data_IF_562171661059
#
_entry.id   IF_562171661059
#
_cell.length_a   1.000
_cell.length_b   1.000
_cell.length_c   1.000
_cell.angle_alpha   90.00
_cell.angle_beta   90.00
_cell.angle_gamma   90.00
#
_symmetry.space_group_name_H-M   'P 1'
#
loop_
_entity.id
_entity.type
_entity.pdbx_description
1 polymer ?
#
# COMPACT_ATOMS: atom_id res chain seq x y z
N UNK A 1 -2.05 11.45 -31.91
CA UNK A 1 -3.12 10.22 -32.03
C UNK A 1 -2.60 9.61 -31.14
N UNK A 2 -3.70 9.80 -29.89
CA UNK A 2 -3.35 9.34 -28.66
C UNK A 2 -3.97 7.26 -28.73
N UNK A 3 -3.29 6.48 -29.09
CA UNK A 3 -3.39 4.95 -29.17
C UNK A 3 -4.56 4.52 -28.16
N UNK A 4 -5.48 4.34 -28.70
CA UNK A 4 -6.84 3.91 -27.93
C UNK A 4 -6.49 2.71 -26.92
N UNK A 5 -5.66 2.44 -26.15
CA UNK A 5 -5.39 1.80 -24.78
C UNK A 5 -6.63 1.61 -24.05
N UNK A 6 -7.17 0.80 -24.18
CA UNK A 6 -8.49 0.89 -23.21
C UNK A 6 -7.65 0.45 -21.70
N UNK A 7 -7.76 1.73 -20.78
CA UNK A 7 -6.63 1.96 -20.14
C UNK A 7 -7.93 1.40 -18.83
N UNK A 8 -8.12 0.24 -18.31
CA UNK A 8 -8.30 -0.22 -16.85
C UNK A 8 -7.77 0.58 -15.39
N UNK A 9 -8.81 1.21 -14.65
CA UNK A 9 -8.59 0.96 -13.42
C UNK A 9 -8.82 0.33 -12.45
N UNK A 10 -8.65 -0.55 -11.31
CA UNK A 10 -8.74 -1.13 -10.45
C UNK A 10 -8.28 -0.34 -9.36
N UNK A 11 -9.38 -0.51 -8.21
CA UNK A 11 -9.39 -0.40 -6.94
C UNK A 11 -9.12 -1.39 -5.72
N UNK A 12 -8.97 -1.16 -5.15
CA UNK A 12 -8.69 -2.29 -3.88
C UNK A 12 -8.55 -1.40 -2.47
N UNK A 13 -9.82 -1.63 -1.76
CA UNK A 13 -9.86 -0.56 -0.60
C UNK A 13 -11.14 -1.57 -0.16
N UNK A 14 -11.25 -1.82 1.17
CA UNK A 14 -12.26 -2.37 2.12
C UNK A 14 -12.81 -1.32 2.44
N UNK A 15 -12.99 -0.40 2.69
CA UNK A 15 -13.98 1.04 2.92
C UNK A 15 -14.66 1.23 1.52
N UNK A 16 -15.81 0.41 1.51
CA UNK A 16 -16.90 0.40 0.44
C UNK A 16 -17.04 1.64 -0.22
N UNK A 17 -17.82 2.66 0.85
CA UNK A 17 -18.33 4.17 0.36
C UNK A 17 -17.18 4.91 -0.12
N UNK A 18 -15.46 4.62 0.36
CA UNK A 18 -14.87 5.60 -0.29
C UNK A 18 -14.51 4.46 -1.80
N UNK A 19 -14.28 3.41 -1.97
CA UNK A 19 -14.37 2.42 -3.43
C UNK A 19 -15.52 2.97 -4.08
N UNK A 20 -16.64 3.27 -3.82
CA UNK A 20 -17.70 3.45 -4.66
C UNK A 20 -17.78 5.05 -5.55
N UNK A 21 -17.54 5.56 -4.34
CA UNK A 21 -16.94 7.27 -4.73
C UNK A 21 -16.48 7.63 -5.27
N UNK A 22 -15.37 6.82 -5.17
CA UNK A 22 -13.64 6.80 -5.57
C UNK A 22 -13.80 6.68 -7.18
N UNK A 23 -13.99 5.37 -7.48
CA UNK A 23 -15.16 4.64 -8.71
C UNK A 23 -15.56 5.72 -9.45
N UNK A 24 -16.78 6.17 -9.26
CA UNK A 24 -17.54 7.08 -9.40
C UNK A 24 -16.80 8.44 -10.15
N UNK A 25 -15.79 8.90 -9.18
CA UNK A 25 -15.38 9.65 -9.78
C UNK A 25 -14.27 9.31 -11.26
N UNK A 26 -13.32 8.20 -10.93
CA UNK A 26 -12.57 8.20 -12.24
C UNK A 26 -13.42 8.02 -13.12
N UNK A 27 -14.34 7.44 -13.35
CA UNK A 27 -15.54 7.33 -14.38
C UNK A 27 -16.29 8.37 -15.00
N UNK A 28 -16.55 9.50 -13.94
CA UNK A 28 -17.15 10.97 -14.26
C UNK A 28 -16.50 11.68 -14.77
N UNK A 29 -14.93 11.78 -14.48
CA UNK A 29 -14.09 12.93 -15.28
C UNK A 29 -13.49 11.85 -16.56
N UNK A 30 -13.60 10.59 -16.64
CA UNK A 30 -13.15 10.08 -17.74
C UNK A 30 -11.57 9.33 -17.76
N UNK A 31 -11.28 9.52 -16.45
CA UNK A 31 -9.81 8.88 -16.65
C UNK A 31 -9.23 8.17 -16.85
N UNK A 32 -10.62 6.50 -17.04
CA UNK A 32 -9.96 5.29 -17.20
C UNK A 32 -11.40 4.67 -18.09
N UNK A 33 -11.24 4.61 -19.05
CA UNK A 33 -12.20 3.54 -19.93
C UNK A 33 -13.59 2.34 -18.84
N UNK A 34 -12.66 2.22 -18.15
CA UNK A 34 -13.27 1.02 -17.27
C UNK A 34 -12.65 1.12 -16.00
N UNK A 35 -13.97 1.19 -14.63
CA UNK A 35 -12.90 1.17 -13.43
C UNK A 35 -14.06 -0.02 -13.17
N UNK A 36 -12.98 -0.83 -12.10
CA UNK A 36 -13.67 -1.59 -11.12
C UNK A 36 -13.44 -1.10 -9.81
N UNK A 37 -14.00 -1.73 -8.71
CA UNK A 37 -13.46 -1.95 -7.75
C UNK A 37 -13.94 -2.94 -6.79
N UNK A 38 -12.82 -3.41 -5.74
CA UNK A 38 -12.80 -4.47 -4.74
C UNK A 38 -12.65 -4.55 -3.71
N UNK A 39 -13.82 -5.04 -2.34
CA UNK A 39 -13.21 -5.09 -0.70
C UNK A 39 -12.35 -5.88 -0.66
N UNK A 40 -12.51 -7.24 -1.15
CA UNK A 40 -11.92 -8.33 -1.20
C UNK A 40 -10.83 -8.97 -1.44
N UNK A 41 -9.65 -8.76 -1.08
CA UNK A 41 -8.26 -9.70 -1.66
C UNK A 41 -8.72 -10.48 -2.93
N UNK A 42 -9.02 -11.81 -2.82
CA UNK A 42 -9.06 -12.81 -3.11
C UNK A 42 -9.95 -12.83 -4.67
N UNK A 43 -10.77 -11.74 -4.62
CA UNK A 43 -11.91 -11.38 -5.78
C UNK A 43 -11.08 -10.41 -6.60
N UNK A 44 -10.18 -9.36 -5.58
CA UNK A 44 -9.31 -8.56 -6.41
C UNK A 44 -8.07 -9.70 -6.93
N UNK A 45 -7.20 -10.57 -6.87
CA UNK A 45 -6.09 -10.98 -7.10
C UNK A 45 -7.08 -12.13 -8.22
N UNK A 46 -7.83 -12.97 -8.40
CA UNK A 46 -8.78 -13.69 -9.07
C UNK A 46 -8.77 -12.72 -10.46
N UNK A 47 -9.35 -11.74 -10.14
CA UNK A 47 -9.53 -10.65 -11.38
C UNK A 47 -8.06 -10.23 -12.51
N UNK A 48 -6.77 -9.75 -11.43
CA UNK A 48 -5.80 -9.67 -12.17
C UNK A 48 -5.02 -10.77 -12.44
N UNK A 49 -5.38 -12.17 -12.17
CA UNK A 49 -4.86 -12.93 -13.22
C UNK A 49 -5.66 -13.60 -14.38
N UNK A 50 -6.85 -13.07 -14.26
CA UNK A 50 -7.96 -12.84 -15.44
C UNK A 50 -7.73 -12.06 -16.00
N UNK A 51 -6.97 -10.63 -16.37
CA UNK A 51 -6.88 -9.68 -16.54
C UNK A 51 -5.63 -9.57 -17.49
N UNK A 52 -4.64 -10.99 -17.21
CA UNK A 52 -3.35 -11.73 -18.72
C UNK A 52 -2.57 -9.97 -18.17
N UNK A 53 -2.44 -10.00 -19.35
CA UNK A 53 -1.03 -8.82 -19.85
C UNK A 53 -1.52 -7.49 -20.08
N UNK A 54 -3.13 -7.22 -19.32
CA UNK A 54 -3.46 -5.78 -19.66
C UNK A 54 -2.84 -4.71 -18.86
N UNK A 55 -2.92 -3.69 -19.89
CA UNK A 55 -2.14 -2.67 -18.60
C UNK A 55 -3.63 -2.34 -17.64
N UNK A 56 -3.25 -2.51 -16.75
CA UNK A 56 -4.25 -2.17 -15.09
C UNK A 56 -3.57 -0.90 -14.61
N UNK A 57 -4.12 0.08 -14.00
CA UNK A 57 -3.92 0.86 -12.86
C UNK A 57 -4.60 0.73 -11.85
N UNK A 58 -4.00 0.24 -11.03
CA UNK A 58 -4.46 -0.32 -9.36
C UNK A 58 -4.28 1.26 -8.37
N UNK A 59 -4.84 0.95 -8.15
CA UNK A 59 -5.14 2.12 -6.71
C UNK A 59 -5.79 1.17 -5.65
N UNK A 60 -4.70 1.19 -4.78
CA UNK A 60 -4.53 0.51 -3.49
C UNK A 60 -4.49 0.58 -2.20
N UNK A 61 -5.54 0.63 -1.52
CA UNK A 61 -5.53 1.15 0.02
C UNK A 61 -3.86 0.39 0.38
N UNK A 62 -3.41 1.38 1.44
CA UNK A 62 -2.47 0.76 2.40
C UNK A 62 -2.89 0.31 3.46
N UNK A 63 -4.05 0.44 4.09
CA UNK A 63 -5.25 0.09 5.53
C UNK A 63 -5.67 -1.23 4.64
N UNK A 64 -5.69 -2.57 4.59
CA UNK A 64 -6.72 -3.31 4.85
C UNK A 64 -6.72 -4.22 5.61
N UNK A 65 -8.39 -4.65 6.12
CA UNK A 65 -8.89 -5.14 6.95
C UNK A 65 -7.56 -6.46 8.14
N UNK A 66 -7.00 -6.99 6.77
CA UNK A 66 -6.08 -8.37 7.59
C UNK A 66 -4.30 -8.24 7.45
N UNK A 67 -4.47 -7.25 6.34
CA UNK A 67 -3.08 -6.77 5.94
C UNK A 67 -2.78 -5.65 5.46
N UNK A 68 -1.63 -4.98 4.83
CA UNK A 68 -1.33 -3.87 4.37
C UNK A 68 -1.39 -4.26 2.40
N UNK A 69 -1.31 -3.20 2.38
CA UNK A 69 -1.39 -3.37 0.29
C UNK A 69 0.34 -3.33 -0.05
N UNK A 70 0.88 -3.28 0.88
CA UNK A 70 2.14 -3.43 0.68
C UNK A 70 2.98 -4.92 0.02
N UNK A 71 1.91 -5.56 1.23
CA UNK A 71 2.39 -7.09 0.93
C UNK A 71 1.58 -7.69 0.22
N UNK A 72 0.74 -7.08 -1.09
CA UNK A 72 -0.08 -7.61 -2.05
C UNK A 72 1.19 -7.35 -3.31
N UNK A 73 1.95 -6.37 -3.25
CA UNK A 73 3.37 -6.16 -4.11
C UNK A 73 3.78 -7.45 -4.99
N UNK A 74 4.26 -8.06 -4.44
CA UNK A 74 5.14 -9.17 -4.80
C UNK A 74 3.97 -10.07 -5.40
N UNK A 75 2.92 -10.21 -5.13
CA UNK A 75 1.70 -11.17 -5.37
C UNK A 75 0.98 -10.11 -7.36
N UNK A 76 1.04 -8.93 -6.98
CA UNK A 76 0.45 -8.02 -8.36
C UNK A 76 1.58 -8.40 -8.86
N UNK A 77 2.73 -8.28 -8.88
CA UNK A 77 4.09 -8.14 -10.09
C UNK A 77 4.25 -9.49 -10.42
N UNK A 78 3.48 -10.54 -10.28
CA UNK A 78 3.90 -11.65 -10.03
C UNK A 78 2.59 -12.37 -11.33
N UNK A 79 1.36 -11.50 -11.19
CA UNK A 79 0.36 -11.77 -12.01
C UNK A 79 0.26 -10.91 -13.00
N UNK A 80 0.84 -9.26 -12.46
CA UNK A 80 0.84 -8.39 -13.74
C UNK A 80 1.88 -7.61 -13.44
N UNK A 81 3.04 -8.02 -14.38
CA UNK A 81 4.22 -7.58 -14.73
C UNK A 81 4.22 -5.73 -14.63
N UNK A 82 3.34 -5.40 -15.59
CA UNK A 82 2.47 -4.00 -16.60
C UNK A 82 2.28 -3.69 -15.90
N UNK A 83 1.49 -3.64 -14.61
CA UNK A 83 0.00 -3.14 -13.35
C UNK A 83 0.83 -1.72 -12.83
N UNK A 84 0.32 -0.97 -13.25
CA UNK A 84 0.95 0.21 -12.14
C UNK A 84 0.01 0.45 -10.84
N UNK A 85 0.81 0.42 -10.11
CA UNK A 85 0.44 0.29 -8.87
C UNK A 85 0.70 1.81 -8.04
N UNK A 86 -0.58 2.52 -8.08
CA UNK A 86 -1.10 3.71 -6.67
C UNK A 86 -0.87 3.21 -5.22
N UNK A 87 -0.39 3.75 -4.57
CA UNK A 87 -1.39 3.52 -2.76
C UNK A 87 -1.94 4.66 -2.66
N UNK A 88 -3.45 4.54 -1.76
CA UNK A 88 -3.97 5.53 -1.50
C UNK A 88 -4.22 5.22 -0.15
N UNK A 89 -3.27 6.53 0.73
CA UNK A 89 -3.66 6.24 2.65
C UNK A 89 -4.45 7.83 2.75
N UNK A 90 -4.59 7.95 3.87
CA UNK A 90 -5.01 8.70 4.77
C UNK A 90 -4.25 8.92 5.61
N UNK A 91 -2.98 7.76 5.80
CA UNK A 91 -1.71 8.43 6.93
C UNK A 91 -1.02 9.51 6.45
N UNK A 92 -0.51 9.97 7.40
CA UNK A 92 0.36 11.35 7.65
C UNK A 92 1.81 11.66 8.03
N UNK A 93 2.04 10.37 8.62
CA UNK A 93 3.42 9.59 8.92
C UNK A 93 4.46 9.75 7.76
N UNK A 94 5.51 10.22 8.11
CA UNK A 94 6.30 10.95 7.29
C UNK A 94 7.57 9.25 6.91
N UNK A 95 7.05 8.53 8.21
CA UNK A 95 8.14 6.91 8.53
C UNK A 95 7.06 5.80 7.39
N UNK A 96 5.81 5.99 7.40
CA UNK A 96 5.07 5.24 6.58
C UNK A 96 5.15 5.75 4.94
N UNK A 97 5.13 6.94 4.53
CA UNK A 97 5.29 7.54 3.21
C UNK A 97 6.89 7.60 2.83
N UNK A 98 7.62 7.55 3.91
CA UNK A 98 9.03 7.37 3.11
C UNK A 98 9.58 5.59 3.08
N UNK A 99 8.78 4.51 3.80
CA UNK A 99 8.62 3.34 3.87
C UNK A 99 7.88 2.88 2.34
N UNK A 100 6.81 3.49 1.52
CA UNK A 100 6.09 3.59 0.66
C UNK A 100 6.71 3.77 -0.93
N UNK A 101 7.56 5.14 -0.20
CA UNK A 101 8.49 5.31 -1.40
C UNK A 101 9.88 4.30 -1.54
N UNK A 102 10.13 3.66 -0.52
CA UNK A 102 11.26 2.81 -0.81
C UNK A 102 10.76 1.60 -1.39
N UNK A 103 9.49 1.55 -1.95
CA UNK A 103 9.36 0.18 -2.73
C UNK A 103 9.13 0.54 -4.20
N UNK A 104 9.13 2.31 -4.04
CA UNK A 104 9.31 2.52 -5.81
C UNK A 104 7.81 2.53 -6.25
N UNK A 105 6.69 2.72 -6.18
CA UNK A 105 5.65 2.28 -6.91
C UNK A 105 5.38 3.42 -7.38
N UNK A 106 4.28 3.20 -8.43
CA UNK A 106 4.06 3.82 -9.39
C UNK A 106 3.65 5.41 -8.83
N UNK A 107 2.80 5.55 -7.98
CA UNK A 107 2.75 6.65 -7.37
C UNK A 107 1.99 6.48 -6.23
N UNK A 108 2.01 7.78 -5.44
CA UNK A 108 1.48 7.35 -3.33
C UNK A 108 0.65 8.66 -3.52
N UNK A 109 -0.52 8.53 -3.03
CA UNK A 109 -1.63 9.64 -3.28
C UNK A 109 -2.66 9.48 -1.84
N UNK A 110 -2.63 10.39 -1.40
CA UNK A 110 -3.86 11.09 -0.47
C UNK A 110 -4.91 10.73 -0.73
N UNK A 111 -5.56 10.02 0.56
CA UNK A 111 -7.37 9.53 0.00
C UNK A 111 -7.83 11.09 0.08
N UNK A 112 -7.30 12.32 0.64
CA UNK A 112 -7.99 13.40 1.23
C UNK A 112 -7.79 14.76 -0.04
N UNK A 113 -6.50 13.92 -1.35
CA UNK A 113 -6.22 14.67 -2.38
C UNK A 113 -7.18 15.16 -3.37
N UNK A 114 -7.41 16.54 -3.52
CA UNK A 114 -8.10 17.02 -4.64
C UNK A 114 -8.36 16.49 -5.64
N UNK A 115 -8.89 16.68 -6.38
CA UNK A 115 -9.31 16.39 -8.18
C UNK A 115 -8.23 16.53 -9.31
N UNK A 116 -7.48 17.89 -9.09
CA UNK A 116 -6.38 17.98 -9.45
C UNK A 116 -4.96 17.29 -9.49
N UNK A 117 -5.23 17.00 -8.25
CA UNK A 117 -4.21 16.08 -7.67
C UNK A 117 -3.91 14.65 -8.19
N UNK A 118 -5.13 14.14 -8.31
CA UNK A 118 -5.60 13.11 -8.74
C UNK A 118 -4.94 12.73 -10.65
N UNK A 119 -5.49 14.27 -11.01
CA UNK A 119 -5.50 13.92 -12.81
C UNK A 119 -3.88 14.31 -12.97
N UNK A 120 -3.23 14.86 -11.82
CA UNK A 120 -1.90 14.96 -12.14
C UNK A 120 -1.28 13.69 -11.81
N UNK A 121 -1.96 13.04 -10.55
CA UNK A 121 -0.71 11.23 -10.67
C UNK A 121 -0.97 10.53 -11.80
N UNK A 122 -2.22 10.91 -12.18
CA UNK A 122 -2.64 9.76 -13.42
C UNK A 122 -1.77 10.39 -14.76
N UNK A 123 -1.68 11.32 -14.88
CA UNK A 123 -0.97 12.38 -16.47
C UNK A 123 0.58 11.19 -15.67
N UNK A 124 0.84 11.88 -14.98
CA UNK A 124 2.16 11.93 -14.34
C UNK A 124 2.75 10.06 -15.05
N UNK A 125 2.28 9.30 -14.00
CA UNK A 125 2.03 7.78 -14.44
C UNK A 125 2.02 7.52 -16.00
N UNK A 126 1.18 7.93 -16.59
CA UNK A 126 1.09 7.72 -18.07
C UNK A 126 2.01 7.92 -18.89
N UNK A 127 2.77 9.03 -18.41
CA UNK A 127 4.32 9.46 -18.71
C UNK A 127 5.56 8.88 -18.57
N UNK A 128 5.12 7.64 -17.57
CA UNK A 128 6.14 6.68 -17.32
C UNK A 128 6.85 7.14 -15.80
N UNK A 129 6.26 8.44 -15.69
CA UNK A 129 6.94 8.92 -14.24
C UNK A 129 6.41 8.85 -13.22
N UNK A 130 7.03 8.48 -12.00
CA UNK A 130 6.61 8.26 -10.41
C UNK A 130 5.69 9.32 -9.93
N UNK A 131 4.75 9.41 -9.44
CA UNK A 131 4.56 10.40 -8.71
C UNK A 131 4.20 10.45 -7.33
N UNK A 132 4.32 11.07 -6.18
CA UNK A 132 4.14 11.39 -5.17
C UNK A 132 3.20 12.48 -4.88
N UNK A 133 2.21 12.77 -3.56
CA UNK A 133 1.32 13.83 -3.75
C UNK A 133 2.01 14.94 -3.02
N UNK A 134 1.91 16.08 -3.67
CA UNK A 134 2.64 17.13 -3.20
C UNK A 134 2.35 17.44 -1.50
N UNK A 135 1.73 16.85 -0.95
CA UNK A 135 1.31 17.29 0.92
C UNK A 135 2.47 16.23 1.14
N UNK A 136 2.44 14.82 0.48
CA UNK A 136 3.68 14.34 1.03
C UNK A 136 4.66 14.30 1.12
N UNK A 137 5.12 14.93 -0.36
CA UNK A 137 6.73 15.76 -0.32
C UNK A 137 6.81 16.60 0.48
N UNK A 138 6.07 17.53 0.88
CA UNK A 138 6.43 18.64 2.19
C UNK A 138 6.38 17.99 3.36
N UNK A 139 5.73 17.21 3.36
CA UNK A 139 5.59 16.01 4.98
C UNK A 139 6.72 15.77 5.00
N UNK A 140 7.63 15.32 3.90
CA UNK A 140 8.78 14.19 3.95
C UNK A 140 10.26 15.00 4.31
N UNK A 141 9.77 17.11 3.71
CA UNK A 141 10.95 17.61 3.47
C UNK A 141 10.93 18.69 4.99
N UNK A 142 9.68 18.40 5.99
CA UNK A 142 9.34 18.85 7.17
C UNK A 142 10.26 18.28 8.32
N UNK A 143 10.22 16.85 8.03
CA UNK A 143 10.94 15.64 8.73
C UNK A 143 12.07 15.45 8.71
N UNK A 144 13.00 15.16 9.66
CA UNK A 144 14.20 14.47 9.11
C UNK A 144 13.93 12.71 9.18
N UNK A 145 14.39 12.54 7.94
CA UNK A 145 13.59 10.57 7.66
C UNK A 145 14.63 10.20 8.99
N UNK A 146 13.78 9.36 9.47
CA UNK A 146 14.04 8.22 10.60
C UNK A 146 14.30 7.11 9.82
N UNK A 147 15.96 6.82 10.66
CA UNK A 147 16.88 6.00 9.55
C UNK A 147 16.44 4.07 9.28
N UNK A 148 14.51 3.87 9.79
CA UNK A 148 13.97 3.43 10.42
C UNK A 148 13.38 2.76 8.88
N UNK A 149 13.68 1.10 9.09
CA UNK A 149 12.92 0.56 7.37
C UNK A 149 12.01 -0.43 7.75
N UNK A 150 11.10 -0.52 7.54
CA UNK A 150 10.15 -2.27 7.87
C UNK A 150 10.10 -2.78 6.80
N UNK A 151 10.53 -3.94 6.35
CA UNK A 151 9.95 -4.55 5.48
C UNK A 151 8.56 -4.95 5.42
N UNK A 152 7.91 -5.48 4.46
CA UNK A 152 6.39 -6.28 4.32
C UNK A 152 6.00 -7.25 5.10
N UNK A 153 7.14 -7.80 5.09
CA UNK A 153 6.70 -8.86 6.28
C UNK A 153 6.73 -8.78 7.84
N UNK A 154 8.00 -8.09 8.16
CA UNK A 154 8.16 -7.23 9.59
C UNK A 154 7.01 -6.35 9.76
N UNK A 155 6.23 -5.34 8.57
CA UNK A 155 4.99 -4.82 9.40
C UNK A 155 3.44 -6.30 9.34
N UNK A 156 3.64 -7.09 8.50
CA UNK A 156 2.43 -7.79 8.80
C UNK A 156 3.32 -8.79 10.20
N UNK A 157 4.26 -8.96 10.71
CA UNK A 157 4.64 -9.56 12.27
C UNK A 157 4.25 -8.38 13.19
N UNK A 158 4.10 -7.30 13.11
CA UNK A 158 3.89 -6.65 13.69
C UNK A 158 1.79 -6.13 13.99
N UNK A 159 1.60 -6.18 12.92
CA UNK A 159 0.40 -6.21 12.84
C UNK A 159 -0.76 -7.88 13.80
N UNK A 160 0.46 -9.17 13.55
CA UNK A 160 -0.13 -9.89 14.49
C UNK A 160 0.49 -9.45 16.13
N UNK A 161 1.34 -8.89 15.98
CA UNK A 161 1.62 -9.17 17.56
C UNK A 161 1.23 -7.51 18.60
N UNK A 162 0.56 -6.67 17.29
CA UNK A 162 -0.57 -5.62 18.05
C UNK A 162 -1.70 -6.08 17.81
N UNK A 163 -2.60 -7.53 17.41
CA UNK A 163 -3.49 -7.80 18.19
C UNK A 163 -3.42 -8.54 18.96
N UNK A 164 -2.81 -8.97 19.63
CA UNK A 164 -2.02 -10.19 20.52
C UNK A 164 -1.56 -11.49 20.29
N UNK A 165 -1.63 -11.80 19.04
CA UNK A 165 -1.16 -13.46 18.75
C UNK A 165 0.03 -12.99 19.19
N UNK A 166 0.22 -14.71 19.94
CA UNK A 166 1.00 -14.77 20.56
C UNK A 166 2.31 -15.54 19.11
N UNK A 167 3.81 -16.06 19.38
CA UNK A 167 4.68 -16.41 18.51
C UNK A 167 4.34 -17.68 17.86
N UNK A 168 3.76 -18.41 18.09
CA UNK A 168 3.04 -19.80 17.76
C UNK A 168 2.07 -19.68 16.69
N UNK A 169 0.92 -18.60 17.46
CA UNK A 169 0.11 -18.71 16.60
C UNK A 169 0.86 -17.41 15.36
N UNK A 170 0.99 -16.65 15.49
CA UNK A 170 1.62 -15.64 14.05
C UNK A 170 2.45 -16.62 13.78
N UNK A 171 3.17 -17.56 13.76
CA UNK A 171 3.97 -18.43 12.95
C UNK A 171 3.13 -19.24 12.08
N UNK A 172 2.01 -20.12 12.59
CA UNK A 172 1.32 -20.49 12.25
C UNK A 172 0.92 -19.97 10.55
N UNK A 173 0.18 -18.36 11.07
CA UNK A 173 -1.00 -18.12 10.29
C UNK A 173 0.03 -17.26 9.35
N UNK A 174 1.63 -17.42 9.54
CA UNK A 174 2.61 -16.31 8.55
C UNK A 174 3.36 -17.90 7.81
N UNK A 175 2.81 -18.89 7.78
CA UNK A 175 3.68 -20.13 7.72
C UNK A 175 4.90 -20.13 7.84
N UNK A 176 5.54 -19.53 9.03
CA UNK A 176 6.93 -19.09 9.64
C UNK A 176 7.42 -20.20 10.92
N UNK A 177 8.66 -20.55 11.44
CA UNK A 177 9.07 -21.37 12.31
C UNK A 177 8.65 -20.18 13.44
N UNK A 178 8.69 -20.34 14.67
CA UNK A 178 8.46 -19.67 15.93
C UNK A 178 9.60 -19.05 15.79
N UNK A 179 10.73 -19.85 16.20
CA UNK A 179 12.45 -19.79 15.70
C UNK A 179 12.71 -18.07 14.58
N UNK A 180 11.98 -18.13 13.60
CA UNK A 180 11.95 -17.17 12.26
C UNK A 180 11.06 -15.83 13.16
N UNK A 181 10.02 -15.99 13.39
CA UNK A 181 8.93 -15.24 14.16
C UNK A 181 10.04 -14.15 15.22
N UNK A 182 10.67 -15.08 16.14
CA UNK A 182 11.72 -14.52 17.22
C UNK A 182 12.67 -13.30 16.91
N UNK A 183 13.35 -14.35 15.46
CA UNK A 183 14.56 -13.47 14.98
C UNK A 183 13.94 -11.94 14.77
N UNK A 184 12.87 -12.47 13.22
CA UNK A 184 12.62 -10.75 13.28
C UNK A 184 12.12 -9.58 13.91
N UNK A 185 11.43 -10.33 15.60
CA UNK A 185 11.17 -9.68 16.68
C UNK A 185 12.35 -8.77 17.17
N UNK A 186 13.39 -9.96 16.83
CA UNK A 186 14.22 -9.26 18.02
C UNK A 186 15.10 -7.71 17.34
N UNK A 187 14.91 -8.64 15.63
CA UNK A 187 15.77 -7.45 14.55
C UNK A 187 14.52 -6.00 14.35
N UNK A 188 13.65 -6.23 14.64
CA UNK A 188 12.70 -5.11 14.56
C UNK A 188 12.99 -3.96 15.53
N UNK A 189 13.24 -4.38 16.89
CA UNK A 189 13.19 -4.02 18.32
C UNK A 189 14.85 -3.29 18.13
N UNK A 190 16.08 -4.44 17.58
CA UNK A 190 17.13 -3.24 17.32
C UNK A 190 16.87 -2.47 16.37
N UNK A 191 16.33 -2.34 15.31
CA UNK A 191 15.90 -0.97 13.87
C UNK A 191 15.50 0.24 15.18
N UNK A 192 14.52 0.11 15.86
CA UNK A 192 14.38 1.23 17.02
C UNK A 192 15.18 1.53 17.94
N UNK A 193 16.03 0.42 18.63
CA UNK A 193 16.07 0.52 19.88
C UNK A 193 15.28 0.35 20.95
N UNK A 194 14.64 -0.78 21.15
CA UNK A 194 13.75 -0.75 22.16
C UNK A 194 13.71 -2.19 22.66
N UNK A 195 13.26 -2.50 23.79
CA UNK A 195 14.02 -3.27 24.90
C UNK A 195 12.61 -4.27 25.20
N UNK A 196 11.14 -4.01 24.70
CA UNK A 196 9.93 -4.72 24.69
C UNK A 196 9.22 -4.56 23.45
N UNK A 197 8.35 -5.68 23.27
CA UNK A 197 7.57 -6.09 22.30
C UNK A 197 6.38 -4.68 22.71
N UNK A 198 6.21 -4.36 23.98
CA UNK A 198 4.75 -3.19 23.78
C UNK A 198 5.31 -1.55 22.94
N UNK A 199 6.78 -1.35 23.24
CA UNK A 199 7.56 -0.07 22.89
C UNK A 199 7.59 -0.81 21.86
N UNK A 200 7.73 -1.39 20.85
CA UNK A 200 7.68 -1.43 19.26
C UNK A 200 5.95 -1.76 18.86
N UNK A 201 5.51 -2.38 19.49
CA UNK A 201 4.13 -1.48 18.85
C UNK A 201 3.50 -0.31 18.96
N UNK A 202 3.89 0.45 20.33
CA UNK A 202 3.77 1.56 20.18
C UNK A 202 4.79 2.31 19.35
N UNK A 203 5.53 2.19 18.99
CA UNK A 203 6.12 2.81 17.72
C UNK A 203 5.73 2.80 16.60
N UNK A 204 5.25 1.56 16.43
CA UNK A 204 4.85 0.82 15.03
C UNK A 204 3.26 1.83 14.88
N UNK A 205 2.31 1.94 15.79
CA UNK A 205 1.57 2.48 15.65
C UNK A 205 1.29 4.42 16.05
N UNK A 206 2.63 5.00 16.78
CA UNK A 206 2.75 6.48 16.62
C UNK A 206 3.14 6.38 15.15
N UNK A 207 3.74 6.02 14.49
CA UNK A 207 3.99 5.86 13.51
C UNK A 207 3.29 5.49 11.99
N UNK A 208 1.65 5.05 12.36
CA UNK A 208 1.23 4.73 11.18
C UNK A 208 1.26 3.59 10.56
N UNK A 209 2.77 2.67 11.08
CA UNK A 209 3.22 1.66 10.34
C UNK A 209 1.85 0.71 10.30
N UNK A 210 1.15 0.46 11.07
CA UNK A 210 0.13 -0.75 11.37
C UNK A 210 -1.10 0.17 12.10
#
# INVERSE_FOLDING_TARGET
>A
MLTNDSQLAVILDDHGLFATSFSLLLEKYRLFHFVKSFDSKDDFLRFLESSGTQKVYIFLDYYLSEETGLSLLPEIGRLNRDAKTIFLTSAVSPLLIQTLKNYNPDGILSKSSNLDTLKSCVASIRLGKNFIDPFFEKLLENHQSLPVKFTPREIELLKHFARGDSIAKTAEKLFLSPHTVVAHRRKMMAKINCQSITQLITFAREHEVI
#
